data_IF_458844850903
#
_entry.id   IF_458844850903
#
_cell.length_a   1.000
_cell.length_b   1.000
_cell.length_c   1.000
_cell.angle_alpha   90.00
_cell.angle_beta   90.00
_cell.angle_gamma   90.00
#
_symmetry.space_group_name_H-M   'P 1'
#
loop_
_entity.id
_entity.type
_entity.pdbx_description
1 polymer ?
#
# COMPACT_ATOMS: atom_id res chain seq x y z
N UNK A 1 9.28 -3.50 39.16
CA UNK A 1 9.70 -3.79 38.26
C UNK A 1 10.78 -4.32 37.88
N UNK A 2 11.49 -5.51 38.56
CA UNK A 2 12.76 -6.83 38.21
C UNK A 2 11.81 -6.95 36.86
N UNK A 3 11.06 -8.17 36.90
CA UNK A 3 10.69 -8.70 35.62
C UNK A 3 10.84 -8.04 34.55
N UNK A 4 10.88 -7.10 33.95
CA UNK A 4 10.49 -6.38 32.58
C UNK A 4 12.42 -6.20 32.11
N UNK A 5 13.27 -6.34 33.33
CA UNK A 5 14.43 -6.39 32.59
C UNK A 5 14.78 -7.95 32.34
N UNK A 6 14.54 -8.97 33.13
CA UNK A 6 14.79 -10.48 32.62
C UNK A 6 14.47 -10.71 31.44
N UNK A 7 15.47 -11.34 30.95
CA UNK A 7 15.63 -12.12 29.52
C UNK A 7 14.27 -12.84 29.31
N UNK A 8 13.76 -12.65 28.24
CA UNK A 8 12.91 -13.09 28.04
C UNK A 8 12.70 -14.70 27.19
N UNK A 9 12.49 -15.14 28.07
CA UNK A 9 12.59 -16.94 28.21
C UNK A 9 10.60 -17.66 28.06
N UNK A 10 10.98 -19.09 27.77
CA UNK A 10 9.90 -19.61 28.36
C UNK A 10 9.61 -19.80 30.01
N UNK A 11 10.71 -19.71 30.59
CA UNK A 11 11.04 -20.12 31.93
C UNK A 11 10.70 -19.02 32.76
N UNK A 12 11.06 -17.66 32.84
CA UNK A 12 10.41 -16.28 33.07
C UNK A 12 8.82 -15.82 32.78
N UNK A 13 8.49 -16.19 31.65
CA UNK A 13 7.09 -15.69 30.63
C UNK A 13 6.92 -16.84 29.91
N UNK A 14 6.41 -17.73 30.56
CA UNK A 14 5.75 -19.08 29.79
C UNK A 14 4.49 -18.83 28.89
N UNK A 15 3.47 -18.04 29.67
CA UNK A 15 2.15 -17.55 28.79
C UNK A 15 2.28 -16.39 28.09
N UNK A 16 3.09 -15.85 28.30
CA UNK A 16 3.27 -14.54 27.05
C UNK A 16 4.59 -14.44 26.38
N UNK A 17 5.46 -16.05 26.52
CA UNK A 17 6.60 -15.98 25.41
C UNK A 17 5.68 -16.82 24.07
N UNK A 18 4.61 -18.18 24.35
CA UNK A 18 4.04 -18.31 23.27
C UNK A 18 3.42 -17.53 22.67
N UNK A 19 2.82 -16.74 22.82
CA UNK A 19 1.74 -15.23 22.54
C UNK A 19 2.24 -14.72 22.13
N UNK A 20 3.48 -14.10 22.72
CA UNK A 20 4.34 -13.43 21.41
C UNK A 20 4.73 -13.82 20.57
N UNK A 21 5.58 -14.77 20.29
CA UNK A 21 5.85 -15.95 19.07
C UNK A 21 4.94 -16.48 18.18
N UNK A 22 4.03 -16.72 18.53
CA UNK A 22 2.48 -17.12 17.76
C UNK A 22 2.24 -15.56 17.23
N UNK A 23 1.60 -14.94 18.10
CA UNK A 23 1.25 -14.02 18.18
C UNK A 23 1.23 -12.81 16.64
N UNK A 24 3.27 -12.79 16.93
CA UNK A 24 4.50 -12.00 15.89
C UNK A 24 4.10 -13.19 14.37
N UNK A 25 3.87 -14.28 14.45
CA UNK A 25 3.44 -14.82 13.06
C UNK A 25 2.57 -14.52 12.48
N UNK A 26 1.68 -14.83 13.50
CA UNK A 26 -0.09 -14.52 12.89
C UNK A 26 0.08 -12.86 12.16
N UNK A 27 0.40 -11.92 12.76
CA UNK A 27 0.11 -10.16 12.50
C UNK A 27 1.48 -10.25 11.18
N UNK A 28 2.42 -10.62 11.16
CA UNK A 28 3.29 -10.81 10.01
C UNK A 28 2.53 -11.51 8.57
N UNK A 29 2.12 -13.05 8.98
CA UNK A 29 0.70 -13.78 8.05
C UNK A 29 -0.21 -12.59 7.68
N UNK A 30 -0.83 -12.18 8.75
CA UNK A 30 -1.60 -11.48 7.88
C UNK A 30 -1.58 -10.23 7.31
N UNK A 31 -0.22 -9.51 7.46
CA UNK A 31 0.17 -8.27 6.80
C UNK A 31 0.44 -8.57 5.18
N UNK A 32 1.06 -9.54 5.27
CA UNK A 32 1.38 -10.04 3.93
C UNK A 32 0.00 -10.82 2.84
N UNK A 33 -0.89 -10.87 3.98
CA UNK A 33 -2.01 -11.85 3.07
C UNK A 33 -2.84 -10.18 2.67
N UNK A 34 -2.98 -8.96 3.72
CA UNK A 34 -3.82 -8.07 3.58
C UNK A 34 -3.55 -7.24 2.30
N UNK A 35 -1.72 -7.10 2.70
CA UNK A 35 -0.74 -6.27 1.24
C UNK A 35 -1.13 -7.20 -0.02
N UNK A 36 -1.19 -8.63 0.14
CA UNK A 36 -1.30 -8.88 -1.34
C UNK A 36 -2.97 -8.65 -1.94
N UNK A 37 -3.42 -8.82 -0.67
CA UNK A 37 -5.03 -7.91 -1.64
C UNK A 37 -5.12 -6.99 -2.04
N UNK A 38 -4.72 -6.03 -1.05
CA UNK A 38 -4.38 -4.64 -1.21
C UNK A 38 -4.03 -4.33 -2.52
N UNK A 39 -2.65 -4.89 -3.03
CA UNK A 39 -2.22 -4.46 -4.21
C UNK A 39 -3.12 -5.20 -5.22
N UNK A 40 -4.57 -6.14 -5.00
CA UNK A 40 -5.00 -6.73 -6.25
C UNK A 40 -5.95 -5.55 -6.54
N UNK A 41 -6.52 -5.26 -5.42
CA UNK A 41 -8.48 -4.18 -5.28
C UNK A 41 -7.35 -3.14 -5.64
N UNK A 42 -6.37 -2.13 -5.51
CA UNK A 42 -6.28 -1.25 -5.56
C UNK A 42 -4.95 -0.59 -6.68
N UNK A 43 -5.16 -1.64 -7.09
CA UNK A 43 -3.89 -1.50 -8.48
C UNK A 43 -4.03 -0.14 -9.36
N UNK A 44 -5.01 0.20 -9.40
CA UNK A 44 -5.82 1.88 -9.68
C UNK A 44 -5.43 3.17 -8.82
N UNK A 45 -5.16 2.85 -8.03
CA UNK A 45 -5.09 3.82 -7.01
C UNK A 45 -3.04 3.83 -6.44
N UNK A 46 -2.61 4.45 -6.88
CA UNK A 46 -1.29 4.09 -6.55
C UNK A 46 -1.04 4.85 -5.13
N UNK A 47 -1.67 6.12 -5.23
CA UNK A 47 -2.10 6.90 -3.44
C UNK A 47 -2.32 5.90 -2.22
N UNK A 48 -3.53 5.42 -2.38
CA UNK A 48 -3.76 4.05 -1.31
C UNK A 48 -3.00 2.86 -1.28
N UNK A 49 -2.23 2.42 -2.42
CA UNK A 49 -1.48 1.40 -2.27
C UNK A 49 -0.12 1.69 -1.66
N UNK A 50 0.34 3.17 -1.89
CA UNK A 50 1.87 3.11 -1.02
C UNK A 50 1.13 3.51 0.11
N UNK A 51 0.47 3.75 0.76
CA UNK A 51 -0.24 3.76 2.26
C UNK A 51 -0.19 2.48 2.75
N UNK A 52 -0.67 1.58 1.75
CA UNK A 52 -0.57 -0.27 2.07
C UNK A 52 0.70 -0.71 2.28
N UNK A 53 1.61 -0.34 1.19
CA UNK A 53 3.17 -0.40 1.51
C UNK A 53 3.92 -0.05 2.47
N UNK A 54 3.37 1.48 3.21
CA UNK A 54 4.31 1.96 4.38
C UNK A 54 3.66 1.01 5.47
N UNK A 55 2.29 1.15 5.53
CA UNK A 55 1.73 0.39 6.99
C UNK A 55 2.47 -1.24 6.97
N UNK A 56 2.20 -1.58 5.73
CA UNK A 56 3.08 -3.36 6.14
C UNK A 56 4.60 -3.11 6.21
N UNK A 57 5.38 -2.42 5.42
CA UNK A 57 6.98 -2.53 5.83
C UNK A 57 7.07 -2.46 7.65
N UNK A 58 6.22 -1.09 8.29
CA UNK A 58 6.28 -0.65 9.65
C UNK A 58 5.87 -1.79 9.97
N UNK A 59 4.89 -3.01 9.60
CA UNK A 59 4.58 -4.23 10.40
C UNK A 59 5.64 -4.77 10.30
N UNK A 60 6.07 -5.50 9.37
CA UNK A 60 6.91 -6.59 9.10
C UNK A 60 8.47 -6.54 10.08
N UNK A 61 8.79 -4.66 9.58
CA UNK A 61 10.35 -4.33 10.60
C UNK A 61 9.56 -4.83 11.48
N UNK A 62 8.90 -4.26 12.37
CA UNK A 62 8.39 -4.46 13.72
C UNK A 62 8.08 -5.36 14.31
N UNK A 63 7.25 -6.41 13.78
CA UNK A 63 6.89 -7.59 14.35
C UNK A 63 7.80 -8.72 13.63
N UNK A 64 7.99 -8.55 12.54
CA UNK A 64 9.08 -9.45 11.72
C UNK A 64 10.23 -9.86 12.16
N UNK A 65 10.88 -8.66 13.08
CA UNK A 65 12.22 -8.74 13.89
C UNK A 65 12.07 -9.79 15.29
N UNK A 66 10.59 -9.37 15.82
CA UNK A 66 10.18 -9.91 17.39
C UNK A 66 10.91 -11.38 17.24
N UNK A 67 10.63 -12.36 16.52
CA UNK A 67 10.87 -13.95 16.74
C UNK A 67 12.28 -13.91 16.93
N UNK A 68 13.20 -13.05 16.16
CA UNK A 68 14.94 -13.51 16.12
C UNK A 68 15.26 -12.70 17.51
N UNK A 69 14.67 -11.52 18.15
CA UNK A 69 14.65 -11.31 19.35
C UNK A 69 14.59 -12.09 20.50
N UNK A 70 13.44 -12.65 20.54
CA UNK A 70 12.91 -14.07 21.14
C UNK A 70 14.23 -15.21 21.11
N UNK A 71 14.62 -15.27 19.92
CA UNK A 71 16.05 -16.71 19.83
C UNK A 71 17.03 -15.89 20.73
N UNK A 72 17.46 -14.78 20.58
CA UNK A 72 18.44 -14.01 21.32
C UNK A 72 17.96 -14.20 22.71
N UNK A 73 17.06 -13.94 23.10
CA UNK A 73 16.67 -13.93 24.81
C UNK A 73 16.54 -12.24 25.33
N UNK A 74 16.18 -11.67 24.28
CA UNK A 74 16.53 -10.07 25.01
C UNK A 74 15.12 -9.57 25.60
N UNK A 75 15.67 -8.60 26.63
CA UNK A 75 14.50 -8.35 27.89
C UNK A 75 13.21 -8.25 27.05
N UNK A 76 12.39 -8.26 28.25
CA UNK A 76 10.83 -7.63 27.30
C UNK A 76 10.97 -6.25 27.02
N UNK A 77 11.43 -5.28 28.59
CA UNK A 77 11.28 -4.04 28.14
C UNK A 77 12.04 -3.69 26.65
N UNK A 78 12.99 -4.24 26.18
CA UNK A 78 13.43 -3.84 24.55
C UNK A 78 12.82 -4.51 23.71
N UNK A 79 11.50 -5.92 23.92
CA UNK A 79 10.74 -6.01 22.80
C UNK A 79 9.84 -4.72 23.07
N UNK A 80 8.86 -4.48 24.16
CA UNK A 80 8.12 -3.71 23.67
C UNK A 80 8.49 -2.52 23.40
N UNK A 81 9.98 -1.97 23.70
CA UNK A 81 10.22 -0.69 23.25
C UNK A 81 10.25 -0.53 21.79
N UNK A 82 10.69 -1.49 20.97
CA UNK A 82 11.08 -2.15 19.65
C UNK A 82 9.35 -1.62 19.16
N UNK A 83 8.16 -1.97 19.47
CA UNK A 83 7.27 -1.99 19.08
C UNK A 83 6.78 -0.27 18.69
N UNK A 84 6.97 -0.03 20.01
CA UNK A 84 6.60 2.00 19.43
C UNK A 84 6.63 2.47 18.78
N UNK A 85 7.91 2.36 17.92
CA UNK A 85 8.21 3.59 17.42
C UNK A 85 7.81 2.46 15.45
N UNK A 86 7.29 1.81 15.51
CA UNK A 86 6.44 1.08 14.69
C UNK A 86 5.53 1.55 14.35
N UNK A 87 4.69 1.12 15.60
CA UNK A 87 3.41 2.08 15.79
C UNK A 87 3.10 3.43 15.57
N UNK A 88 3.86 3.94 16.24
CA UNK A 88 4.18 5.48 15.53
C UNK A 88 4.24 5.90 14.47
N UNK A 89 4.87 5.11 13.51
CA UNK A 89 5.28 5.35 11.78
C UNK A 89 4.03 4.70 10.93
N UNK A 90 3.20 3.90 11.41
CA UNK A 90 2.12 3.16 10.84
C UNK A 90 1.09 4.56 11.22
N UNK A 91 0.35 4.76 12.46
CA UNK A 91 -0.02 5.76 12.94
C UNK A 91 -0.01 6.90 12.31
N UNK A 92 1.18 7.35 12.27
CA UNK A 92 1.79 8.44 11.65
C UNK A 92 1.34 8.74 10.00
N UNK A 93 1.46 7.91 9.42
CA UNK A 93 1.69 7.11 7.80
C UNK A 93 0.26 7.29 8.00
N UNK A 94 -0.91 7.05 8.42
CA UNK A 94 -2.30 6.22 8.02
C UNK A 94 -2.94 7.57 8.51
N UNK A 95 -2.96 8.93 9.60
CA UNK A 95 -3.43 9.35 10.02
C UNK A 95 -3.22 10.99 9.39
N UNK A 96 -2.00 11.24 9.23
CA UNK A 96 -1.25 12.07 9.35
C UNK A 96 -0.44 12.79 7.67
N UNK A 97 0.63 11.78 7.12
CA UNK A 97 1.03 11.77 5.85
C UNK A 97 0.07 11.38 4.33
N UNK A 98 -0.83 10.60 5.00
CA UNK A 98 -1.44 9.96 3.43
C UNK A 98 -2.82 10.68 2.98
N UNK A 99 -3.37 11.04 4.27
CA UNK A 99 -4.95 11.75 4.04
C UNK A 99 -5.12 12.90 3.19
N UNK A 100 -4.24 13.61 2.44
CA UNK A 100 -3.89 14.88 1.63
C UNK A 100 -3.61 14.25 0.74
N UNK A 101 -2.77 13.66 0.44
CA UNK A 101 -2.74 12.79 -0.54
C UNK A 101 -3.35 12.08 -1.55
N UNK A 102 -4.39 11.23 -0.30
CA UNK A 102 -5.50 10.41 -0.72
C UNK A 102 -6.95 11.55 -1.62
N UNK A 103 -6.89 12.82 -0.23
CA UNK A 103 -7.98 13.80 -0.86
C UNK A 103 -7.60 14.49 -2.39
N UNK A 104 -6.32 14.86 -2.50
CA UNK A 104 -5.70 15.51 -4.14
C UNK A 104 -5.57 14.32 -4.53
N UNK A 105 -5.24 13.21 -4.69
CA UNK A 105 -5.79 12.24 -5.55
C UNK A 105 -7.10 11.89 -6.22
N UNK A 106 -7.47 11.99 -5.13
CA UNK A 106 -9.34 11.81 -5.45
C UNK A 106 -9.93 12.68 -6.15
N UNK A 107 -9.69 14.35 -5.62
CA UNK A 107 -9.92 15.41 -6.84
C UNK A 107 -9.55 15.24 -8.00
N UNK A 108 -8.76 14.86 -8.07
CA UNK A 108 -7.65 14.88 -9.71
C UNK A 108 -8.43 14.02 -10.64
N UNK A 109 -9.17 12.94 -9.60
CA UNK A 109 -10.20 11.59 -10.37
C UNK A 109 -11.22 12.72 -11.02
N UNK A 110 -11.81 12.88 -9.92
CA UNK A 110 -13.36 13.91 -10.23
C UNK A 110 -13.04 15.23 -10.78
N UNK A 111 -12.01 15.48 -10.95
CA UNK A 111 -11.79 16.75 -12.25
C UNK A 111 -11.56 16.13 -13.21
N UNK A 112 -10.91 15.07 -13.64
CA UNK A 112 -10.67 14.44 -14.78
C UNK A 112 -12.17 13.90 -15.59
N UNK A 113 -13.37 13.44 -14.49
CA UNK A 113 -14.17 13.02 -14.71
C UNK A 113 -15.53 13.81 -15.51
N UNK A 114 -15.27 15.34 -14.54
CA UNK A 114 -16.23 16.73 -16.01
C UNK A 114 -15.05 17.29 -16.72
N UNK A 115 -13.77 17.04 -17.10
CA UNK A 115 -13.48 16.97 -18.62
C UNK A 115 -14.39 16.38 -19.75
N UNK A 116 -14.93 16.80 -20.46
CA UNK A 116 -15.47 15.68 -21.48
C UNK A 116 -14.32 15.67 -22.52
N UNK A 117 -14.13 14.63 -23.04
CA UNK A 117 -12.94 14.00 -24.04
C UNK A 117 -12.69 14.88 -24.76
N UNK A 118 -11.84 15.09 -25.03
CA UNK A 118 -11.57 16.24 -26.32
C UNK A 118 -12.54 15.49 -27.23
N UNK A 119 -13.11 16.09 -28.13
CA UNK A 119 -14.15 16.06 -29.07
C UNK A 119 -12.62 15.70 -30.08
N UNK A 120 -12.93 14.30 -30.68
CA UNK A 120 -12.07 13.82 -32.00
C UNK A 120 -13.09 14.76 -32.59
N UNK A 121 -12.43 15.87 -33.73
CA UNK A 121 -12.10 16.52 -34.58
C UNK A 121 -12.63 15.31 -35.56
N UNK A 122 -13.65 14.58 -35.97
CA UNK A 122 -13.63 13.75 -37.10
C UNK A 122 -13.45 14.43 -38.22
N UNK A 123 -12.33 14.42 -38.71
CA UNK A 123 -11.18 14.80 -39.67
C UNK A 123 -12.42 14.18 -41.06
N UNK A 124 -13.63 15.24 -41.43
CA UNK A 124 -14.27 15.59 -42.64
C UNK A 124 -13.55 14.79 -43.52
N UNK A 125 -13.39 13.43 -43.72
CA UNK A 125 -12.01 13.42 -45.16
C UNK A 125 -13.42 14.10 -45.83
N UNK A 126 -13.20 15.21 -46.53
CA UNK A 126 -13.22 15.82 -47.77
C UNK A 126 -13.30 14.61 -49.51
N UNK A 127 -14.44 13.90 -49.36
CA UNK A 127 -14.37 12.58 -49.94
C UNK A 127 -14.17 13.64 -51.76
N UNK A 128 -12.66 13.95 -51.71
CA UNK A 128 -12.74 14.65 -53.42
C UNK A 128 -13.61 13.66 -54.19
N UNK A 129 -14.84 13.80 -54.79
CA UNK A 129 -15.28 13.70 -55.67
C UNK A 129 -14.05 13.49 -57.03
N UNK A 130 -14.09 12.06 -57.56
CA UNK A 130 -13.39 12.76 -58.95
C UNK A 130 -14.46 13.34 -60.20
N UNK A 131 -14.13 14.12 -60.31
CA UNK A 131 -14.90 15.42 -61.22
C UNK A 131 -14.58 14.50 -62.70
N UNK A 132 -15.68 13.44 -63.22
CA UNK A 132 -15.76 13.40 -64.33
C UNK A 132 -15.12 13.39 -65.67
N UNK A 133 -13.84 12.73 -66.29
CA UNK A 133 -12.95 13.35 -67.10
C UNK A 133 -14.19 13.06 -68.60
N UNK A 134 -14.64 14.22 -69.10
CA UNK A 134 -14.92 14.59 -70.48
C UNK A 134 -14.34 13.60 -71.21
N UNK A 135 -15.35 12.16 -72.25
CA UNK A 135 -14.53 11.76 -73.00
C UNK A 135 -15.13 12.30 -74.12
N UNK A 136 -14.35 13.32 -74.70
CA UNK A 136 -14.19 13.58 -76.05
C UNK A 136 -14.25 12.69 -77.48
N UNK A 137 -15.20 12.32 -78.06
CA UNK A 137 -15.94 11.76 -78.82
C UNK A 137 -15.04 12.42 -80.13
N UNK A 138 -14.13 12.47 -81.01
CA UNK A 138 -14.08 12.12 -82.65
C UNK A 138 -13.39 11.37 -83.14
N UNK A 139 -13.78 10.68 -83.91
CA UNK A 139 -14.05 10.10 -85.45
C UNK A 139 -12.02 9.54 -85.84
#
# INVERSE_FOLDING_TARGET
MGKLLDPFTPLNFPDLFTSMWVGSLVVVVGAVVVYNVAQRRYRRYPAILALHEWVFWSIIVTWGVVPLLVIVHVPLLMLLLLQVPGLLVAAWATFRKFPPIIAEANDEIRRRRFVPPPRRETRIRRRVTPTGGHRAHRR
#
